data_IF_254235495221
#
_entry.id   IF_254235495221
#
_cell.length_a   1.000
_cell.length_b   1.000
_cell.length_c   1.000
_cell.angle_alpha   90.00
_cell.angle_beta   90.00
_cell.angle_gamma   90.00
#
_symmetry.space_group_name_H-M   'P 1'
#
loop_
_entity.id
_entity.type
_entity.pdbx_description
1 polymer ?
#
# COMPACT_ATOMS: atom_id res chain seq x y z
N UNK A 1 15.47 21.81 19.89
CA UNK A 1 14.06 20.28 19.42
C UNK A 1 14.98 19.51 18.17
N UNK A 2 14.56 18.26 18.17
CA UNK A 2 15.05 17.14 16.79
C UNK A 2 13.70 17.42 16.15
N UNK A 3 13.81 17.36 15.11
CA UNK A 3 13.01 17.28 14.27
C UNK A 3 13.02 15.83 13.29
N UNK A 4 12.16 14.92 13.21
CA UNK A 4 12.24 13.97 12.59
C UNK A 4 11.65 14.23 11.39
N UNK A 5 12.26 13.78 10.02
CA UNK A 5 11.88 13.78 8.40
C UNK A 5 11.81 12.81 8.01
N UNK A 6 10.27 12.51 7.86
CA UNK A 6 9.74 11.08 6.73
C UNK A 6 9.91 11.53 5.59
N UNK A 7 10.55 10.96 4.79
CA UNK A 7 9.88 10.66 3.25
C UNK A 7 9.10 9.55 2.55
N UNK A 8 7.94 10.20 1.89
CA UNK A 8 6.97 9.46 1.51
C UNK A 8 7.56 9.37 0.30
N UNK A 9 7.77 8.14 -0.15
CA UNK A 9 7.86 7.72 -1.41
C UNK A 9 7.45 7.54 -2.90
N UNK A 10 6.32 6.86 -2.23
CA UNK A 10 5.79 6.73 -3.28
C UNK A 10 3.79 7.91 -2.87
N UNK A 11 3.41 8.13 -2.11
CA UNK A 11 2.35 9.43 -2.11
C UNK A 11 2.51 10.88 -2.05
N UNK A 12 1.84 11.65 -2.31
CA UNK A 12 1.81 12.78 -2.20
C UNK A 12 0.72 13.46 -1.47
N UNK A 13 0.93 14.17 0.00
CA UNK A 13 -0.11 14.86 0.54
C UNK A 13 -0.87 15.90 0.25
N UNK A 14 -1.97 15.70 -0.08
CA UNK A 14 -2.72 16.76 -1.09
C UNK A 14 -2.77 18.46 -0.44
N UNK A 15 -2.91 18.47 0.67
CA UNK A 15 -2.50 19.84 0.84
C UNK A 15 -1.71 19.96 2.02
N UNK A 16 -0.51 20.05 1.31
CA UNK A 16 0.65 20.46 1.89
C UNK A 16 0.87 21.40 2.54
N UNK A 17 -0.17 22.48 2.47
CA UNK A 17 0.26 23.79 2.97
C UNK A 17 -0.43 23.86 4.51
N UNK A 18 -1.11 22.46 5.24
CA UNK A 18 -1.86 22.25 6.19
C UNK A 18 -0.64 22.05 7.41
N UNK A 19 -0.65 22.30 8.67
CA UNK A 19 -0.12 22.12 9.96
C UNK A 19 -0.71 20.98 10.13
N UNK A 20 -0.74 19.65 10.72
CA UNK A 20 -1.54 18.58 11.34
C UNK A 20 -0.79 18.63 12.74
N UNK A 21 -1.87 19.02 13.96
CA UNK A 21 -1.22 19.02 15.08
C UNK A 21 -2.55 17.62 15.97
N UNK A 22 -1.38 16.09 16.08
CA UNK A 22 -1.83 15.11 16.82
C UNK A 22 -1.62 15.11 18.01
N UNK A 23 -2.36 14.83 18.86
CA UNK A 23 -1.55 13.82 20.17
C UNK A 23 -1.41 12.20 20.18
N UNK A 24 -0.57 11.55 20.77
CA UNK A 24 -0.35 10.50 21.09
C UNK A 24 0.03 9.89 21.56
N UNK A 25 -0.34 9.24 22.73
CA UNK A 25 0.28 8.71 24.25
C UNK A 25 0.30 9.74 25.36
N UNK A 26 -0.72 10.89 24.83
CA UNK A 26 -0.37 12.11 25.53
C UNK A 26 0.91 12.87 25.32
N UNK A 27 1.66 12.92 24.05
CA UNK A 27 2.47 13.37 23.47
C UNK A 27 1.97 14.34 22.27
N UNK A 28 1.96 15.83 22.40
CA UNK A 28 2.00 16.03 20.62
C UNK A 28 2.76 16.38 19.94
N UNK A 29 2.20 15.93 18.82
CA UNK A 29 3.05 15.94 17.68
C UNK A 29 2.58 17.34 16.43
N UNK A 30 4.03 18.10 15.84
CA UNK A 30 3.17 18.76 14.69
C UNK A 30 3.71 18.12 13.74
N UNK A 31 2.92 17.99 12.70
CA UNK A 31 3.22 17.73 11.21
C UNK A 31 3.21 18.32 10.57
N UNK A 32 4.47 18.65 9.52
CA UNK A 32 4.18 19.81 8.37
C UNK A 32 4.78 18.91 7.29
N UNK A 33 3.75 19.48 6.16
CA UNK A 33 4.51 18.41 4.89
C UNK A 33 5.09 19.57 3.55
N UNK A 34 5.81 20.46 4.25
CA UNK A 34 6.56 21.32 3.44
C UNK A 34 8.16 21.43 3.99
N UNK A 35 8.56 21.54 3.19
CA UNK A 35 10.19 21.95 4.25
C UNK A 35 10.87 22.33 2.91
N UNK A 36 11.87 23.59 3.26
CA UNK A 36 12.38 24.26 1.85
C UNK A 36 13.82 23.56 1.17
N UNK A 37 13.93 21.51 1.76
CA UNK A 37 14.85 21.43 0.74
C UNK A 37 14.53 20.14 0.32
N UNK A 38 12.94 20.09 0.18
CA UNK A 38 12.30 18.56 -0.42
C UNK A 38 10.97 19.04 -1.27
N UNK A 39 10.99 18.09 -2.12
CA UNK A 39 9.29 18.57 -3.25
C UNK A 39 8.08 18.65 -1.96
N UNK A 40 7.07 19.48 -1.96
CA UNK A 40 6.03 19.96 -1.15
C UNK A 40 5.35 18.33 -1.45
N UNK A 41 4.74 18.24 -0.09
CA UNK A 41 3.87 17.08 0.16
C UNK A 41 4.36 15.92 -0.04
N UNK A 42 6.15 15.82 -0.39
CA UNK A 42 6.65 14.42 0.05
C UNK A 42 7.37 14.05 1.22
N UNK A 43 6.94 14.78 2.38
CA UNK A 43 8.21 14.90 3.72
C UNK A 43 7.20 15.11 4.50
N UNK A 44 7.06 14.92 5.56
CA UNK A 44 6.61 14.75 7.14
C UNK A 44 7.83 15.50 8.13
N UNK A 45 7.72 16.72 8.04
CA UNK A 45 8.87 16.61 9.34
C UNK A 45 7.71 16.89 10.86
N UNK A 46 8.27 16.36 11.77
CA UNK A 46 7.63 15.79 12.97
C UNK A 46 8.40 16.58 13.79
N UNK A 47 7.53 17.71 14.82
CA UNK A 47 8.23 18.41 16.05
C UNK A 47 7.51 17.89 16.84
N UNK A 48 8.48 17.69 18.20
CA UNK A 48 7.86 17.02 19.63
C UNK A 48 8.48 17.91 20.68
N UNK A 49 7.81 18.06 21.86
CA UNK A 49 8.39 18.76 23.09
C UNK A 49 9.21 17.77 23.80
N UNK A 50 9.41 15.77 23.49
CA UNK A 50 9.92 15.39 23.69
C UNK A 50 11.24 14.84 23.13
N UNK A 51 12.13 13.83 23.45
CA UNK A 51 13.00 13.51 22.99
C UNK A 51 12.70 12.78 21.78
N UNK A 52 13.40 12.47 20.48
CA UNK A 52 13.44 11.28 19.61
C UNK A 52 13.03 10.04 19.59
N UNK A 53 13.70 9.08 20.95
CA UNK A 53 14.31 7.71 20.96
C UNK A 53 12.94 6.74 21.57
N UNK A 54 11.79 7.69 21.84
CA UNK A 54 10.64 6.39 22.16
C UNK A 54 9.43 6.93 21.40
N UNK A 55 9.59 6.72 19.77
CA UNK A 55 8.57 7.88 18.99
C UNK A 55 8.04 6.42 17.72
N UNK A 56 8.95 5.05 18.11
CA UNK A 56 8.60 3.87 16.93
C UNK A 56 7.40 3.88 16.82
N UNK A 57 6.14 3.22 17.66
CA UNK A 57 5.09 2.91 17.22
C UNK A 57 4.58 4.31 17.03
N UNK A 58 4.61 5.34 17.09
CA UNK A 58 3.81 6.42 16.67
C UNK A 58 4.18 6.55 14.97
N UNK A 59 5.40 6.27 14.95
CA UNK A 59 6.12 6.09 13.20
C UNK A 59 5.31 4.85 12.66
N UNK A 60 5.07 3.75 12.85
CA UNK A 60 4.37 2.53 13.33
C UNK A 60 2.69 2.40 12.80
N UNK A 61 1.98 3.40 13.41
CA UNK A 61 1.28 3.94 13.40
C UNK A 61 0.32 4.98 11.81
N UNK A 62 1.38 5.94 11.68
CA UNK A 62 1.70 6.72 10.41
C UNK A 62 2.02 5.71 9.66
N UNK A 63 2.83 5.09 9.58
CA UNK A 63 3.17 3.89 8.32
C UNK A 63 1.67 3.18 8.08
N UNK A 64 0.79 2.73 9.01
CA UNK A 64 -0.12 2.24 8.86
C UNK A 64 -1.09 3.53 7.73
N UNK A 65 -1.45 4.46 8.27
CA UNK A 65 -1.98 5.70 7.96
C UNK A 65 -1.90 6.09 6.77
N UNK A 66 -0.58 6.41 6.14
CA UNK A 66 -0.25 6.24 4.46
C UNK A 66 0.25 5.52 4.06
N UNK A 67 0.48 4.64 4.47
CA UNK A 67 1.05 3.40 3.45
C UNK A 67 2.31 3.49 2.94
N UNK A 68 3.21 3.96 4.01
CA UNK A 68 4.34 4.37 3.49
C UNK A 68 5.38 3.74 4.49
N UNK A 69 6.93 3.66 4.61
CA UNK A 69 7.59 3.61 5.35
C UNK A 69 7.87 5.11 6.14
N UNK A 70 7.47 5.10 7.39
CA UNK A 70 7.59 6.40 8.41
C UNK A 70 8.50 6.25 9.18
N UNK A 71 9.14 4.83 9.45
CA UNK A 71 9.95 3.96 9.95
C UNK A 71 11.61 4.37 10.10
N UNK A 72 11.84 4.47 8.57
CA UNK A 72 12.78 4.78 7.98
C UNK A 72 12.89 5.71 7.56
N UNK A 73 13.42 6.84 7.98
CA UNK A 73 13.60 8.33 7.74
C UNK A 73 14.66 8.23 6.44
N UNK A 74 15.66 7.66 6.62
CA UNK A 74 16.56 8.15 6.18
C UNK A 74 17.33 7.50 4.42
N UNK A 75 16.63 7.06 4.47
CA UNK A 75 16.41 6.53 2.71
C UNK A 75 16.13 7.53 1.46
N UNK A 76 17.32 8.36 0.86
CA UNK A 76 16.84 9.86 0.20
C UNK A 76 16.66 9.16 -0.48
N UNK A 77 17.24 8.30 -1.71
CA UNK A 77 16.68 7.74 -2.96
C UNK A 77 15.63 6.33 -2.77
N UNK A 78 14.90 6.68 -3.82
CA UNK A 78 14.44 5.77 -4.45
C UNK A 78 14.97 4.19 -5.18
N UNK A 79 15.77 3.66 -4.49
CA UNK A 79 16.20 2.76 -5.52
C UNK A 79 15.18 1.75 -6.10
N UNK A 80 14.32 1.62 -5.96
CA UNK A 80 13.22 0.96 -6.25
C UNK A 80 12.25 2.00 -7.20
N UNK A 81 11.98 1.38 -8.80
CA UNK A 81 11.46 2.58 -9.44
C UNK A 81 10.15 2.94 -9.22
N UNK A 82 10.40 4.25 -9.28
CA UNK A 82 8.93 5.04 -8.31
C UNK A 82 8.25 5.32 -9.02
N UNK A 83 7.17 4.15 -8.32
CA UNK A 83 5.93 3.86 -8.54
C UNK A 83 5.42 5.48 -7.82
N UNK A 84 4.32 6.21 -8.37
CA UNK A 84 3.38 7.15 -7.51
C UNK A 84 2.26 6.67 -7.05
N UNK A 85 1.63 6.80 -5.87
CA UNK A 85 0.78 6.38 -5.38
C UNK A 85 -0.35 7.61 -5.60
N UNK A 86 0.16 8.32 -6.42
CA UNK A 86 -0.69 9.62 -5.98
C UNK A 86 -1.08 10.40 -5.18
N UNK A 87 -1.93 11.57 -5.46
CA UNK A 87 -2.37 11.72 -3.97
C UNK A 87 -2.73 11.40 -3.16
N UNK A 88 -2.57 11.88 -1.85
CA UNK A 88 -2.99 11.63 -0.61
C UNK A 88 -3.96 12.27 0.11
N UNK A 89 -5.63 12.35 0.04
CA UNK A 89 -6.27 12.98 0.56
C UNK A 89 -6.88 12.65 2.05
N UNK A 90 -6.02 13.11 2.93
CA UNK A 90 -6.85 13.06 4.36
C UNK A 90 -7.21 14.39 5.16
N UNK A 91 -7.67 14.26 6.62
CA UNK A 91 -7.12 15.38 7.47
C UNK A 91 -6.50 14.83 8.53
N UNK A 92 -6.33 15.92 9.62
CA UNK A 92 -5.74 16.24 10.82
C UNK A 92 -7.04 15.07 11.49
N UNK A 93 -7.94 15.30 11.38
CA UNK A 93 -8.97 14.99 12.25
C UNK A 93 -8.92 13.65 11.91
N UNK A 94 -9.29 13.39 10.37
CA UNK A 94 -9.38 11.43 10.89
C UNK A 94 -7.58 10.61 10.83
N UNK A 95 -6.69 11.43 11.01
CA UNK A 95 -5.63 10.54 11.66
C UNK A 95 -5.44 10.55 13.27
N UNK A 96 -6.49 11.93 13.91
CA UNK A 96 -6.31 11.65 15.04
C UNK A 96 -7.68 10.66 15.30
N UNK A 97 -8.54 10.65 15.33
CA UNK A 97 -9.72 9.53 15.59
C UNK A 97 -8.86 8.16 15.05
N UNK A 98 -8.21 8.16 14.11
CA UNK A 98 -7.21 7.18 14.10
C UNK A 98 -5.98 6.77 14.86
N UNK A 99 -5.15 7.82 15.30
CA UNK A 99 -4.45 7.30 16.49
C UNK A 99 -5.21 6.88 17.96
N UNK A 100 -6.18 7.48 18.02
CA UNK A 100 -6.97 7.47 19.29
C UNK A 100 -7.46 6.02 19.65
N UNK A 101 -8.00 5.79 18.24
CA UNK A 101 -8.99 4.02 18.12
C UNK A 101 -7.54 2.85 18.35
N UNK A 102 -6.18 3.42 17.89
CA UNK A 102 -4.96 2.55 17.92
C UNK A 102 -5.01 2.59 19.45
N UNK A 103 -4.17 3.54 20.37
CA UNK A 103 -4.10 3.79 21.35
C UNK A 103 -5.26 3.46 22.69
N UNK A 104 -6.05 3.01 21.78
CA UNK A 104 -7.37 2.39 22.90
C UNK A 104 -7.02 1.24 22.43
N UNK A 105 -6.88 0.55 21.37
CA UNK A 105 -6.94 -1.01 21.48
C UNK A 105 -5.67 -1.38 22.11
N UNK A 106 -4.49 -0.56 21.86
CA UNK A 106 -3.16 -0.72 22.65
C UNK A 106 -3.33 -1.18 23.69
N UNK A 107 -3.80 -0.40 24.51
CA UNK A 107 -4.31 -0.40 26.07
C UNK A 107 -5.25 -1.71 26.71
N UNK A 108 -5.92 -2.14 25.44
CA UNK A 108 -7.18 -3.37 25.58
C UNK A 108 -7.13 -4.14 24.82
N UNK A 109 -5.85 -4.89 24.77
CA UNK A 109 -5.96 -6.06 24.54
C UNK A 109 -6.17 -7.39 25.87
N UNK A 110 -7.27 -8.15 24.97
CA UNK A 110 -7.41 -8.98 26.04
C UNK A 110 -6.70 -10.17 26.80
N UNK A 111 -5.75 -10.59 26.08
CA UNK A 111 -4.66 -11.36 26.37
C UNK A 111 -3.08 -10.99 25.77
N UNK A 112 -2.32 -11.74 26.22
CA UNK A 112 -0.80 -11.04 25.93
C UNK A 112 -0.22 -11.78 24.74
N UNK A 113 -1.38 -12.91 24.20
CA UNK A 113 -1.15 -13.86 23.05
C UNK A 113 -1.41 -12.95 22.16
N UNK A 114 -2.74 -11.84 21.78
CA UNK A 114 -3.65 -11.61 21.12
C UNK A 114 -2.96 -10.17 20.98
N UNK A 115 -2.05 -9.46 21.48
CA UNK A 115 -1.42 -8.19 21.58
C UNK A 115 0.12 -8.62 20.87
N UNK A 116 0.48 -10.04 21.25
CA UNK A 116 1.77 -10.34 20.68
C UNK A 116 1.92 -10.83 19.20
N UNK A 117 0.73 -11.46 18.93
CA UNK A 117 0.38 -11.17 17.25
C UNK A 117 -0.22 -10.22 16.59
N UNK A 118 -0.85 -9.31 17.10
CA UNK A 118 -1.34 -8.15 16.62
C UNK A 118 -0.02 -7.32 16.36
N UNK A 119 1.33 -7.31 17.33
CA UNK A 119 2.41 -6.64 17.33
C UNK A 119 2.99 -7.40 16.01
N UNK A 120 3.03 -9.15 15.49
CA UNK A 120 3.25 -9.60 14.70
C UNK A 120 3.13 -9.10 13.21
N UNK A 121 1.33 -9.06 13.17
CA UNK A 121 1.02 -8.46 12.27
C UNK A 121 1.43 -6.65 11.86
N UNK A 122 1.67 -6.19 12.70
CA UNK A 122 2.30 -4.48 12.21
C UNK A 122 3.92 -4.80 11.85
N UNK A 123 4.63 -5.77 12.18
CA UNK A 123 6.20 -5.61 11.94
C UNK A 123 6.14 -6.69 10.59
N UNK A 124 5.28 -7.66 9.96
CA UNK A 124 4.88 -7.93 8.73
C UNK A 124 4.49 -6.91 7.91
N UNK A 125 3.39 -6.11 8.38
CA UNK A 125 3.35 -4.99 7.32
C UNK A 125 4.28 -4.06 7.12
N UNK A 126 4.86 -3.76 8.22
CA UNK A 126 6.10 -2.30 8.35
C UNK A 126 7.13 -3.08 7.35
N UNK A 127 7.62 -4.25 7.22
CA UNK A 127 8.61 -4.89 6.67
C UNK A 127 8.40 -5.45 5.15
N UNK A 128 7.17 -5.22 5.50
CA UNK A 128 6.31 -5.19 3.61
C UNK A 128 6.79 -4.11 2.91
N UNK A 129 6.56 -3.02 3.82
CA UNK A 129 6.06 -1.66 3.04
C UNK A 129 8.03 -1.41 2.97
N UNK A 130 8.81 -1.43 3.96
CA UNK A 130 10.53 -1.61 3.43
C UNK A 130 10.80 -2.02 2.46
N UNK A 131 10.63 -3.37 2.34
CA UNK A 131 11.17 -4.13 1.02
C UNK A 131 10.85 -3.87 0.04
N UNK A 132 9.53 -3.24 -0.38
CA UNK A 132 8.96 -2.71 -1.57
C UNK A 132 8.91 -3.64 -2.57
N UNK A 133 8.83 -2.91 -3.92
CA UNK A 133 9.16 -3.94 -5.27
C UNK A 133 9.88 -4.61 -5.40
N UNK A 134 11.11 -4.11 -4.90
CA UNK A 134 12.43 -4.78 -4.95
C UNK A 134 12.90 -5.99 -4.75
N UNK A 135 11.93 -6.39 -3.90
CA UNK A 135 12.17 -7.75 -3.23
C UNK A 135 10.79 -8.83 -3.84
N UNK A 136 9.73 -8.07 -4.58
CA UNK A 136 8.62 -9.18 -5.18
C UNK A 136 9.72 -9.92 -5.50
N UNK A 137 8.70 -11.61 -5.34
CA UNK A 137 7.30 -11.61 -4.39
C UNK A 137 7.66 -11.61 -3.02
N UNK A 138 8.79 -11.69 -2.61
CA UNK A 138 8.76 -11.39 -0.79
C UNK A 138 7.77 -10.69 -0.02
N UNK A 139 7.77 -9.70 -0.80
CA UNK A 139 7.15 -8.30 -0.21
C UNK A 139 5.50 -8.87 -0.28
N UNK A 140 5.55 -8.96 -0.99
CA UNK A 140 3.34 -9.69 -1.07
C UNK A 140 3.56 -11.16 0.15
N UNK A 141 4.89 -11.81 0.38
CA UNK A 141 4.43 -12.99 0.96
C UNK A 141 4.07 -12.00 2.92
N UNK A 142 4.95 -11.24 3.09
CA UNK A 142 4.50 -10.12 4.32
C UNK A 142 3.61 -9.83 4.11
N UNK A 143 2.75 -8.84 3.88
CA UNK A 143 1.45 -8.26 3.75
C UNK A 143 0.51 -9.65 3.97
N UNK A 144 0.68 -10.97 2.99
CA UNK A 144 -0.12 -12.40 3.51
C UNK A 144 0.35 -12.19 4.86
N UNK A 145 1.15 -12.84 5.49
CA UNK A 145 1.96 -13.00 7.11
C UNK A 145 0.66 -11.81 7.97
N UNK A 146 1.02 -10.89 7.53
CA UNK A 146 0.10 -9.43 8.21
C UNK A 146 -1.50 -10.11 8.47
N UNK A 147 -1.72 -10.29 7.37
CA UNK A 147 -3.31 -10.21 7.05
C UNK A 147 -3.53 -11.49 8.04
N UNK A 148 -2.50 -12.87 7.97
CA UNK A 148 -3.38 -14.02 7.98
C UNK A 148 -2.64 -13.97 10.07
N UNK A 149 -2.19 -13.02 10.56
CA UNK A 149 -2.13 -12.39 11.80
C UNK A 149 -3.36 -12.16 12.28
N UNK A 150 -3.64 -11.08 11.78
CA UNK A 150 -5.11 -10.52 11.82
C UNK A 150 -6.59 -10.97 11.80
N UNK A 151 -6.44 -12.69 10.48
CA UNK A 151 -7.91 -13.35 11.08
C UNK A 151 -7.28 -14.22 11.63
N UNK A 152 -6.59 -14.68 12.29
CA UNK A 152 -6.02 -15.20 13.52
C UNK A 152 -6.25 -14.44 14.35
N UNK A 153 -6.43 -13.51 15.09
CA UNK A 153 -6.89 -12.61 16.01
C UNK A 153 -8.17 -12.55 16.19
N UNK A 154 -9.00 -12.32 14.86
CA UNK A 154 -10.82 -12.88 14.91
C UNK A 154 -11.10 -13.87 14.87
N UNK A 155 -10.33 -15.08 15.13
CA UNK A 155 -10.70 -16.49 14.78
C UNK A 155 -10.77 -16.93 15.94
N UNK A 156 -11.59 -18.01 17.02
CA UNK A 156 -12.32 -18.04 18.08
C UNK A 156 -11.38 -19.18 18.35
N UNK A 157 -10.41 -19.65 18.02
CA UNK A 157 -9.52 -20.90 18.30
C UNK A 157 -8.36 -20.22 19.55
N UNK A 158 -8.59 -20.79 20.49
CA UNK A 158 -7.99 -21.24 21.82
C UNK A 158 -6.86 -21.94 21.26
N UNK A 159 -6.76 -22.29 20.10
CA UNK A 159 -5.58 -23.38 19.45
C UNK A 159 -4.32 -22.93 19.58
N UNK A 160 -3.40 -23.35 20.37
CA UNK A 160 -1.78 -23.33 20.36
C UNK A 160 -0.92 -23.64 19.23
N UNK A 161 -2.02 -23.88 18.20
CA UNK A 161 -1.48 -24.52 16.50
C UNK A 161 -2.01 -23.34 15.67
N UNK A 162 -1.37 -22.50 15.48
CA UNK A 162 -1.71 -21.89 14.33
C UNK A 162 -1.69 -22.26 12.95
N UNK A 163 -2.69 -22.44 12.03
CA UNK A 163 -2.77 -22.82 11.08
C UNK A 163 -2.32 -21.67 9.90
N UNK A 164 -0.90 -21.56 9.33
CA UNK A 164 -0.97 -20.97 8.39
C UNK A 164 -2.02 -21.00 7.45
N UNK A 165 -2.25 -19.99 6.30
CA UNK A 165 -3.34 -20.35 5.16
C UNK A 165 -4.87 -20.58 5.06
N UNK A 166 -5.36 -20.37 6.44
CA UNK A 166 -6.63 -20.40 6.20
C UNK A 166 -7.69 -18.55 6.22
N UNK A 167 -8.81 -18.43 5.40
CA UNK A 167 -9.30 -17.24 5.17
C UNK A 167 -9.95 -16.96 6.20
N UNK A 168 -9.61 -16.47 7.43
CA UNK A 168 -10.55 -16.14 8.23
C UNK A 168 -10.69 -14.69 8.79
N UNK A 169 -9.86 -13.75 7.62
CA UNK A 169 -10.25 -12.19 7.39
C UNK A 169 -11.03 -12.66 6.76
N UNK A 170 -12.04 -13.45 6.28
CA UNK A 170 -13.44 -13.23 5.52
C UNK A 170 -14.61 -12.67 6.96
N UNK A 171 -14.07 -13.13 8.47
CA UNK A 171 -15.44 -13.32 9.70
C UNK A 171 -15.06 -11.75 9.55
N UNK A 172 -14.15 -10.99 9.97
CA UNK A 172 -14.00 -9.86 10.03
C UNK A 172 -14.81 -8.97 9.29
N UNK A 173 -14.08 -8.95 7.70
CA UNK A 173 -14.66 -8.24 6.68
C UNK A 173 -16.15 -8.36 6.62
N UNK A 174 -16.73 -9.38 6.39
CA UNK A 174 -18.45 -10.01 6.84
C UNK A 174 -19.00 -9.29 8.57
N UNK A 175 -18.02 -9.16 9.41
CA UNK A 175 -19.02 -8.74 10.83
C UNK A 175 -18.95 -6.97 10.50
N UNK A 176 -17.92 -6.50 10.12
CA UNK A 176 -17.51 -5.17 9.83
C UNK A 176 -18.23 -4.38 9.02
N UNK A 177 -18.89 -5.06 7.60
CA UNK A 177 -19.35 -4.88 6.60
C UNK A 177 -21.44 -4.84 7.05
N UNK A 178 -21.78 -5.76 8.07
CA UNK A 178 -22.89 -6.23 8.56
C UNK A 178 -23.92 -4.92 8.44
N UNK A 179 -23.60 -4.48 9.84
CA UNK A 179 -24.54 -2.66 9.82
C UNK A 179 -24.93 -1.92 8.45
N UNK A 180 -23.75 -1.30 7.88
CA UNK A 180 -23.71 -0.54 6.76
C UNK A 180 -24.10 -1.23 5.30
N UNK A 181 -24.49 -2.71 5.67
CA UNK A 181 -25.03 -3.34 4.46
C UNK A 181 -26.55 -2.90 4.27
N UNK A 182 -27.26 -2.54 5.16
CA UNK A 182 -28.83 -2.77 6.00
C UNK A 182 -28.78 -0.89 5.55
N UNK A 183 -27.99 -0.34 5.18
CA UNK A 183 -28.01 1.16 4.66
C UNK A 183 -29.07 1.57 3.98
N UNK A 184 -30.31 1.78 3.81
CA UNK A 184 -30.97 1.67 2.29
C UNK A 184 -30.61 2.78 1.55
N UNK A 185 -29.49 3.87 1.63
CA UNK A 185 -28.92 4.65 0.41
C UNK A 185 -28.09 4.28 -0.09
N UNK A 186 -26.95 3.56 0.55
CA UNK A 186 -25.97 3.51 0.34
C UNK A 186 -25.18 1.82 0.75
N UNK A 187 -26.01 0.88 1.32
CA UNK A 187 -25.99 -0.24 1.50
C UNK A 187 -25.35 -1.32 0.17
N UNK A 188 -25.74 -0.75 -1.14
CA UNK A 188 -25.39 -1.32 -2.11
C UNK A 188 -24.23 -1.06 -2.57
N UNK A 189 -23.36 0.33 -2.36
CA UNK A 189 -22.05 0.38 -2.19
C UNK A 189 -21.25 -0.05 -1.32
N UNK A 190 -21.68 -0.54 -0.74
CA UNK A 190 -20.60 -1.41 0.90
C UNK A 190 -20.68 -3.02 0.35
N UNK A 191 -21.76 -3.81 -0.18
CA UNK A 191 -21.64 -4.54 -0.58
C UNK A 191 -20.30 -4.78 -1.82
N UNK A 192 -20.38 -3.98 -3.11
CA UNK A 192 -19.80 -3.69 -3.65
C UNK A 192 -18.38 -3.58 -3.32
N UNK A 193 -18.29 -2.87 -2.58
CA UNK A 193 -16.70 -2.45 -1.64
C UNK A 193 -15.94 -3.99 -1.21
N UNK A 194 -16.90 -4.54 0.00
CA UNK A 194 -16.90 -5.83 0.45
C UNK A 194 -16.11 -6.81 -0.33
N UNK A 195 -17.25 -7.00 -1.55
CA UNK A 195 -16.68 -7.97 -2.06
C UNK A 195 -15.15 -7.60 -3.21
N UNK A 196 -15.45 -6.53 -3.74
CA UNK A 196 -13.48 -6.09 -4.12
C UNK A 196 -12.16 -6.59 -2.65
N UNK A 197 -12.67 -5.93 -1.38
CA UNK A 197 -11.77 -6.43 -0.45
C UNK A 197 -11.94 -7.73 -0.21
N UNK A 198 -12.47 -8.56 -0.22
CA UNK A 198 -12.46 -9.98 -0.21
C UNK A 198 -11.66 -10.73 -1.37
N UNK A 199 -12.18 -10.18 -2.41
CA UNK A 199 -11.41 -10.70 -3.68
C UNK A 199 -9.73 -10.37 -3.98
N UNK A 200 -9.40 -9.09 -3.39
CA UNK A 200 -8.20 -8.02 -3.35
C UNK A 200 -7.41 -9.56 -2.25
N UNK A 201 -7.89 -9.88 -1.36
CA UNK A 201 -7.35 -10.24 -0.13
C UNK A 201 -7.39 -11.61 -0.50
N UNK A 202 -8.06 -12.70 -1.05
CA UNK A 202 -8.12 -13.63 -1.45
C UNK A 202 -6.75 -13.80 -2.43
N UNK A 203 -6.14 -12.72 -3.61
CA UNK A 203 -5.18 -12.80 -3.82
C UNK A 203 -3.81 -12.76 -3.81
N UNK A 204 -3.43 -11.62 -2.67
CA UNK A 204 -2.51 -11.64 -1.36
C UNK A 204 -2.70 -13.23 -1.18
N UNK A 205 -3.18 -13.89 -0.23
CA UNK A 205 -2.98 -14.88 0.14
C UNK A 205 -2.87 -16.29 -0.85
N UNK A 206 -3.37 -15.80 -1.96
CA UNK A 206 -3.36 -16.89 -3.13
C UNK A 206 -1.40 -17.16 -2.90
N UNK A 207 -1.27 -15.72 -3.94
CA UNK A 207 0.37 -15.86 -3.92
C UNK A 207 1.00 -15.76 -3.09
N UNK A 208 0.58 -15.67 -1.95
CA UNK A 208 1.28 -15.89 -0.70
C UNK A 208 1.62 -17.34 -0.68
N UNK A 209 0.73 -17.94 -0.28
CA UNK A 209 0.79 -19.19 -0.40
C UNK A 209 1.42 -20.17 -1.16
N UNK A 210 1.39 -19.53 -2.29
CA UNK A 210 2.19 -20.28 -3.83
C UNK A 210 3.88 -19.61 -3.99
N UNK A 211 3.78 -18.70 -3.20
CA UNK A 211 5.24 -18.98 -3.15
C UNK A 211 5.94 -18.91 -1.93
N UNK A 212 5.54 -18.51 -1.06
CA UNK A 212 6.45 -18.57 0.50
C UNK A 212 5.34 -19.54 1.76
N UNK A 213 4.00 -20.40 1.00
CA UNK A 213 3.98 -21.34 1.46
C UNK A 213 4.52 -22.85 1.21
N UNK A 214 3.82 -23.44 1.14
CA UNK A 214 4.38 -25.31 0.32
C UNK A 214 5.20 -25.07 -1.04
N UNK A 215 5.49 -23.62 -1.50
CA UNK A 215 5.95 -23.60 -3.27
C UNK A 215 5.41 -23.98 -3.52
N UNK A 216 4.02 -23.84 -3.84
CA UNK A 216 3.29 -24.56 -4.74
C UNK A 216 3.38 -24.42 -6.20
N UNK A 217 4.26 -23.22 -6.82
CA UNK A 217 4.56 -22.52 -8.05
C UNK A 217 5.07 -24.27 -9.28
N UNK A 218 5.52 -24.91 -8.53
CA UNK A 218 5.85 -26.09 -8.80
C UNK A 218 4.94 -27.15 -9.64
N UNK A 219 3.52 -26.84 -8.41
CA UNK A 219 2.12 -27.70 -9.19
C UNK A 219 1.26 -27.07 -10.07
N UNK A 220 1.31 -27.64 -11.28
CA UNK A 220 0.40 -26.94 -12.40
C UNK A 220 -0.74 -26.31 -12.05
N UNK A 221 -2.01 -26.97 -11.47
CA UNK A 221 -2.87 -26.69 -10.91
C UNK A 221 -2.71 -25.44 -10.07
N UNK A 222 -2.20 -25.86 -9.41
CA UNK A 222 -1.96 -24.37 -8.19
C UNK A 222 -1.24 -22.71 -9.12
N UNK A 223 -0.80 -23.27 -10.31
CA UNK A 223 -0.43 -22.33 -11.05
C UNK A 223 -1.73 -21.50 -11.68
N UNK A 224 -2.26 -22.95 -12.46
CA UNK A 224 -3.61 -22.27 -12.97
C UNK A 224 -4.82 -21.51 -11.84
N UNK A 225 -4.62 -21.94 -11.30
CA UNK A 225 -5.97 -21.18 -9.75
C UNK A 225 -4.99 -19.75 -9.60
N UNK A 226 -4.03 -19.47 -9.59
CA UNK A 226 -3.36 -17.86 -9.06
C UNK A 226 -3.50 -17.12 -10.41
N UNK A 227 -3.14 -18.01 -11.55
CA UNK A 227 -3.04 -17.17 -13.05
C UNK A 227 -4.82 -16.81 -13.25
N UNK A 228 -6.04 -17.68 -12.34
CA UNK A 228 -7.20 -17.43 -12.69
C UNK A 228 -7.54 -15.96 -11.57
N UNK A 229 -6.89 -15.98 -10.31
CA UNK A 229 -7.20 -14.94 -9.71
C UNK A 229 -6.65 -13.55 -10.05
N UNK A 230 -5.65 -13.34 -11.02
CA UNK A 230 -4.75 -12.39 -11.37
C UNK A 230 -5.56 -11.80 -12.62
N UNK A 231 -6.06 -12.60 -13.43
CA UNK A 231 -6.95 -12.40 -14.42
C UNK A 231 -8.31 -11.60 -13.83
N UNK A 232 -9.11 -11.92 -13.03
CA UNK A 232 -9.85 -11.60 -12.21
C UNK A 232 -9.30 -10.47 -11.47
N UNK A 233 -8.26 -9.64 -11.26
CA UNK A 233 -8.09 -8.99 -10.67
C UNK A 233 -7.49 -7.90 -12.01
N UNK A 234 -7.37 -8.44 -13.06
CA UNK A 234 -6.96 -7.04 -13.88
C UNK A 234 -8.66 -6.77 -14.48
N UNK A 235 -8.90 -7.63 -14.71
CA UNK A 235 -10.64 -7.29 -15.14
C UNK A 235 -11.30 -6.72 -14.12
N UNK A 236 -11.34 -6.87 -13.13
CA UNK A 236 -11.86 -5.72 -12.43
C UNK A 236 -11.13 -4.34 -12.17
N UNK A 237 -9.89 -3.96 -12.65
CA UNK A 237 -9.51 -3.18 -12.68
C UNK A 237 -9.24 -2.55 -14.16
N UNK A 238 -10.41 -2.99 -14.70
CA UNK A 238 -10.24 -2.45 -16.47
C UNK A 238 -9.65 -2.82 -17.82
N UNK A 239 -8.89 -4.20 -17.85
CA UNK A 239 -8.60 -5.11 -18.17
C UNK A 239 -9.36 -5.65 -19.00
N UNK A 240 -9.40 -6.18 -20.88
CA UNK A 240 -10.47 -6.98 -21.75
C UNK A 240 -10.13 -8.49 -21.06
N UNK A 241 -11.23 -9.33 -21.61
CA UNK A 241 -10.36 -10.89 -21.30
C UNK A 241 -9.17 -10.76 -22.07
N UNK A 242 -9.29 -10.52 -23.31
CA UNK A 242 -8.05 -10.49 -23.84
C UNK A 242 -6.93 -10.21 -23.27
N UNK A 243 -6.68 -9.13 -22.91
CA UNK A 243 -5.67 -8.20 -22.27
C UNK A 243 -5.23 -9.23 -20.99
N UNK A 244 -6.60 -9.41 -20.07
CA UNK A 244 -6.21 -10.32 -18.47
C UNK A 244 -5.39 -11.97 -18.98
N UNK A 245 -5.62 -12.32 -20.39
CA UNK A 245 -5.20 -13.62 -20.69
C UNK A 245 -3.77 -13.43 -21.36
N UNK A 246 -3.82 -12.22 -21.76
CA UNK A 246 -2.02 -11.41 -22.58
C UNK A 246 -0.89 -11.99 -20.85
N UNK A 247 -1.72 -11.09 -20.04
CA UNK A 247 -0.30 -10.78 -19.46
C UNK A 247 0.18 -11.87 -18.56
N UNK A 248 -0.87 -12.41 -17.52
CA UNK A 248 -0.11 -13.46 -17.11
C UNK A 248 -0.66 -15.09 -17.70
N UNK A 249 0.40 -15.72 -17.86
CA UNK A 249 0.32 -17.26 -18.37
C UNK A 249 0.97 -18.29 -17.22
N UNK A 250 0.50 -19.37 -17.38
CA UNK A 250 0.69 -20.50 -16.36
C UNK A 250 2.46 -20.95 -16.54
N UNK A 251 2.92 -21.00 -17.51
CA UNK A 251 4.54 -21.28 -17.91
C UNK A 251 5.18 -20.62 -17.55
N UNK A 252 4.99 -18.98 -17.11
CA UNK A 252 6.05 -18.25 -16.55
C UNK A 252 5.12 -17.17 -15.80
N UNK A 253 4.73 -17.89 -14.70
CA UNK A 253 3.89 -16.82 -13.81
C UNK A 253 4.46 -16.25 -12.96
N UNK A 254 6.10 -16.54 -12.62
CA UNK A 254 6.97 -16.35 -11.85
C UNK A 254 7.59 -15.14 -12.63
N UNK A 255 7.98 -14.81 -13.55
CA UNK A 255 8.50 -13.41 -14.45
C UNK A 255 7.18 -12.57 -14.29
N UNK A 256 6.09 -13.11 -14.81
CA UNK A 256 4.75 -12.23 -14.74
C UNK A 256 4.44 -11.37 -13.27
N UNK A 257 4.36 -12.05 -12.12
CA UNK A 257 4.54 -11.53 -10.88
C UNK A 257 5.58 -10.74 -10.65
N UNK A 258 7.15 -10.82 -11.49
CA UNK A 258 8.21 -9.81 -11.26
C UNK A 258 7.24 -8.12 -12.20
N UNK A 259 7.42 -8.54 -13.34
CA UNK A 259 7.10 -7.72 -14.20
C UNK A 259 5.78 -6.90 -13.81
N UNK A 260 4.73 -7.39 -12.89
CA UNK A 260 3.11 -7.08 -12.55
C UNK A 260 4.09 -6.62 -10.78
N UNK A 261 4.75 -6.61 -10.30
CA UNK A 261 5.09 -6.59 -9.16
C UNK A 261 4.56 -4.75 -8.51
N UNK A 262 4.82 -3.86 -9.34
CA UNK A 262 4.19 -2.61 -8.93
C UNK A 262 2.48 -2.78 -8.73
N UNK A 263 2.24 -3.57 -9.78
CA UNK A 263 0.74 -3.63 -9.11
C UNK A 263 0.36 -4.31 -8.21
N UNK A 264 0.78 -5.48 -7.94
CA UNK A 264 0.69 -6.52 -6.83
C UNK A 264 1.29 -5.99 -5.60
N UNK A 265 2.45 -4.79 -5.38
CA UNK A 265 2.77 -4.31 -4.48
C UNK A 265 1.21 -3.69 -3.88
N UNK A 266 1.00 -2.77 -4.84
CA UNK A 266 -0.08 -1.71 -4.19
C UNK A 266 -1.43 -2.51 -3.66
N UNK A 267 -1.84 -3.81 -3.85
CA UNK A 267 -2.85 -4.42 -3.41
C UNK A 267 -2.42 -4.94 -2.18
N UNK A 268 -1.02 -5.98 -2.09
CA UNK A 268 -0.25 -6.25 -0.76
C UNK A 268 -0.88 -5.01 0.09
N UNK A 269 -0.05 -3.98 -0.05
CA UNK A 269 -0.30 -2.59 1.04
C UNK A 269 -1.42 -2.55 1.38
N UNK A 270 -2.40 -2.16 0.50
CA UNK A 270 -3.98 -2.09 0.52
C UNK A 270 -4.57 -3.05 1.12
N UNK A 271 -4.23 -4.39 1.10
CA UNK A 271 -5.24 -5.30 1.07
C UNK A 271 -4.52 -5.14 3.42
N UNK A 272 -3.80 -5.72 3.40
CA UNK A 272 -3.12 -5.58 4.28
C UNK A 272 -3.72 -4.33 5.37
N UNK A 273 -3.50 -3.17 5.05
CA UNK A 273 -3.56 -1.92 5.38
C UNK A 273 -4.91 -1.94 6.24
N UNK A 274 -5.83 -2.12 4.89
CA UNK A 274 -7.43 -2.07 5.10
C UNK A 274 -8.07 -3.09 6.31
N UNK A 275 -7.39 -4.51 6.55
CA UNK A 275 -7.30 -5.47 7.26
C UNK A 275 -6.87 -5.10 9.00
N UNK A 276 -5.79 -4.42 9.37
CA UNK A 276 -5.72 -3.12 10.08
C UNK A 276 -6.22 -2.37 10.70
N UNK A 277 -7.52 -1.38 9.83
CA UNK A 277 -7.97 -0.32 9.61
C UNK A 277 -9.82 -1.70 9.92
N UNK A 278 -9.98 -2.48 9.58
CA UNK A 278 -11.16 -2.89 9.96
C UNK A 278 -11.21 -3.85 11.66
N UNK A 279 -9.78 -4.03 11.73
CA UNK A 279 -9.60 -4.44 12.95
C UNK A 279 -9.81 -3.91 13.99
N UNK A 280 -9.08 -2.58 13.90
CA UNK A 280 -9.61 -1.18 14.65
C UNK A 280 -11.17 -0.99 14.63
N UNK A 281 -12.04 -1.51 14.07
CA UNK A 281 -13.00 -0.98 14.28
C UNK A 281 -13.41 -0.39 13.01
N UNK A 282 -12.52 0.84 12.13
CA UNK A 282 -12.59 2.23 11.20
C UNK A 282 -13.48 1.23 9.85
N UNK A 283 -14.14 1.28 9.37
CA UNK A 283 -14.86 1.50 7.75
C UNK A 283 -15.17 2.53 6.99
N UNK A 284 -15.46 3.88 7.44
CA UNK A 284 -15.97 4.84 6.85
C UNK A 284 -15.26 5.43 6.17
N UNK A 285 -14.01 5.65 6.64
CA UNK A 285 -12.88 6.81 6.13
C UNK A 285 -11.65 6.34 5.90
N UNK A 286 -11.28 4.92 5.32
CA UNK A 286 -10.11 4.45 5.29
C UNK A 286 -9.49 5.32 3.94
N UNK A 287 -8.22 6.21 4.25
CA UNK A 287 -7.90 7.20 3.50
C UNK A 287 -6.73 6.28 2.54
N UNK A 288 -7.37 6.86 1.21
CA UNK A 288 -6.00 5.87 0.10
C UNK A 288 -5.50 6.56 -0.89
N UNK A 289 -4.15 6.52 -1.41
CA UNK A 289 -3.97 7.55 -2.66
C UNK A 289 -4.51 6.74 -3.63
N UNK A 290 -4.66 8.22 -4.54
CA UNK A 290 -5.16 8.38 -5.62
C UNK A 290 -5.10 7.21 -6.71
N UNK A 291 -3.99 6.21 -7.00
CA UNK A 291 -3.78 5.40 -7.36
C UNK A 291 -3.90 3.83 -7.04
N UNK A 292 -3.84 3.60 -5.66
CA UNK A 292 -3.94 2.39 -4.98
C UNK A 292 -4.53 1.82 -5.78
N UNK A 293 -6.09 1.97 -6.49
CA UNK A 293 -7.33 0.64 -7.03
C UNK A 293 -6.43 0.94 -8.27
N UNK A 294 -5.50 1.30 -9.51
CA UNK A 294 -5.14 1.27 -10.45
C UNK A 294 -4.10 -0.08 -10.69
N UNK A 295 -4.25 -1.17 -11.32
CA UNK A 295 -3.48 -2.47 -11.52
C UNK A 295 -2.19 -1.96 -12.18
N UNK A 296 -2.25 -1.03 -12.99
CA UNK A 296 -0.83 -0.56 -13.79
C UNK A 296 -0.93 0.86 -13.40
N UNK A 297 0.22 1.16 -12.93
CA UNK A 297 0.75 2.49 -11.85
C UNK A 297 0.36 3.53 -13.80
N UNK A 298 -0.38 4.40 -13.93
CA UNK A 298 -0.10 5.44 -15.29
C UNK A 298 1.42 5.86 -14.49
N UNK A 299 2.27 5.95 -15.27
CA UNK A 299 2.78 6.93 -15.88
C UNK A 299 2.31 7.84 -16.76
N UNK A 300 1.73 8.66 -16.74
CA UNK A 300 1.73 9.87 -17.84
C UNK A 300 3.00 9.82 -18.69
N UNK A 301 3.53 9.40 -19.45
CA UNK A 301 4.33 10.18 -21.02
C UNK A 301 5.38 9.29 -21.61
N UNK A 302 5.06 9.42 -23.45
CA UNK A 302 6.05 8.61 -24.38
C UNK A 302 5.55 7.57 -24.28
N UNK A 303 4.88 6.81 -24.87
CA UNK A 303 4.46 5.57 -25.77
C UNK A 303 4.14 5.75 -26.83
N UNK A 304 4.89 4.88 -27.88
CA UNK A 304 3.91 5.17 -29.50
C UNK A 304 3.12 3.33 -29.23
N UNK A 305 1.52 3.66 -28.95
CA UNK A 305 1.11 2.54 -29.30
C UNK A 305 1.02 1.97 -30.98
N UNK A 306 1.16 1.00 -31.53
CA UNK A 306 0.41 0.66 -32.73
C UNK A 306 -0.52 0.12 -32.70
N UNK A 307 -1.55 0.30 -33.33
CA UNK A 307 -2.91 -0.30 -33.71
C UNK A 307 -3.10 -0.35 -35.27
N UNK A 308 -3.28 -1.57 -35.56
CA UNK A 308 -3.41 -1.80 -37.10
C UNK A 308 -3.24 -1.16 -38.33
N UNK A 309 -1.69 -0.79 -38.14
CA UNK A 309 -1.06 -0.03 -39.12
C UNK A 309 -0.39 1.35 -38.69
N UNK A 310 -1.06 2.04 -37.54
CA UNK A 310 -1.22 3.13 -37.05
C UNK A 310 -0.44 3.27 -36.14
N UNK A 311 0.76 4.58 -36.25
CA UNK A 311 1.51 4.71 -34.62
C UNK A 311 1.21 5.79 -34.11
N UNK A 312 0.82 5.59 -32.98
CA UNK A 312 0.41 6.62 -32.21
C UNK A 312 0.89 6.95 -30.64
N UNK A 313 2.12 8.27 -31.17
CA UNK A 313 3.06 8.87 -30.02
C UNK A 313 2.37 9.39 -28.97
N UNK A 314 2.02 9.17 -27.68
CA UNK A 314 1.78 10.30 -26.68
C UNK A 314 3.48 10.90 -26.02
N UNK A 315 3.19 11.77 -26.33
CA UNK A 315 4.43 12.31 -25.79
C UNK A 315 4.22 13.53 -24.69
N UNK A 316 4.78 13.63 -23.21
CA UNK A 316 4.90 15.47 -22.47
C UNK A 316 6.18 15.64 -23.60
N UNK A 317 5.99 16.78 -23.60
CA UNK A 317 7.31 17.86 -23.75
C UNK A 317 7.59 17.93 -21.80
N UNK A 318 8.74 17.67 -21.57
CA UNK A 318 9.79 18.53 -20.84
C UNK A 318 9.64 20.01 -20.49
N UNK A 319 9.53 21.01 -19.64
CA UNK A 319 10.26 22.48 -19.36
C UNK A 319 11.53 21.95 -19.45
N UNK A 320 12.50 22.68 -20.62
CA UNK A 320 13.98 22.89 -20.74
C UNK A 320 13.80 24.33 -19.80
N UNK A 321 14.54 24.16 -18.63
CA UNK A 321 15.00 25.79 -18.45
C UNK A 321 16.33 25.33 -17.62
N UNK A 322 17.68 25.95 -18.23
CA UNK A 322 18.18 26.94 -18.83
C UNK A 322 19.61 26.29 -19.08
N UNK A 323 20.14 27.00 -20.19
CA UNK A 323 21.96 27.52 -20.41
C UNK A 323 21.89 28.18 -21.29
N UNK A 324 22.15 29.91 -21.36
CA UNK A 324 22.51 30.10 -22.73
C UNK A 324 24.05 31.06 -21.84
N UNK A 325 24.80 30.05 -22.63
CA UNK A 325 26.56 31.06 -23.16
C UNK A 325 26.98 30.95 -24.94
N UNK A 326 27.04 32.04 -25.68
CA UNK A 326 27.52 32.12 -26.57
C UNK A 326 28.87 31.94 -26.16
N UNK A 327 29.57 31.20 -27.12
CA UNK A 327 30.71 31.94 -28.35
C UNK A 327 31.61 31.10 -29.03
N UNK A 328 31.67 31.26 -30.07
CA UNK A 328 32.41 31.34 -31.09
C UNK A 328 33.29 29.49 -31.48
N UNK A 329 33.54 29.08 -32.97
CA UNK A 329 34.65 28.38 -33.16
C UNK A 329 34.33 28.45 -34.82
N UNK A 330 34.25 28.80 -35.95
CA UNK A 330 35.19 28.38 -37.20
C UNK A 330 35.13 26.82 -37.35
N UNK A 331 34.94 27.04 -39.01
CA UNK A 331 35.02 25.74 -39.64
C UNK A 331 35.20 25.88 -41.01
N UNK A 332 36.73 26.46 -41.45
CA UNK A 332 36.56 26.36 -43.18
C UNK A 332 36.64 25.55 -43.65
N UNK A 333 36.70 25.74 -45.47
CA UNK A 333 36.54 25.62 -46.24
C UNK A 333 36.41 23.96 -46.72
N UNK A 334 35.42 23.73 -47.79
CA UNK A 334 35.50 23.51 -49.02
C UNK A 334 34.72 23.91 -49.88
#
# INVERSE_FOLDING_TARGET
MGNIIIHLRHCYIANSDDVWNVSYCGIHYELKFKNGEFDDGKVIAISSGKCHADHDTFLAWLSVFFGEDCTDPFQREDTRHSFNRGGFSASQQQLQEFLDTAFEKENNYPSAWEKALFEQAMNYYLVGLRNGISMMPLTIGFFGLSMECIGNLVSDQNSKYFTLGTFRFNKLVNDRFKSFKRDKEHGGAFKAWQKDIEADSKLVHAIRNAVYGHSFLHIEKERQAIVAHLHKWLKRAGASDKDAAFWFKVERLEMDLQIHADGLYKIGVRSSRLLIFLYLGIVAYIPFAEYDYRPFGDAPKNRTVKFDGMSISISAKEVSTIDGSDKNGVRTDT
#
